data_IF_385208505500
#
_entry.id   IF_385208505500
#
_cell.length_a   1.000
_cell.length_b   1.000
_cell.length_c   1.000
_cell.angle_alpha   90.00
_cell.angle_beta   90.00
_cell.angle_gamma   90.00
#
_symmetry.space_group_name_H-M   'P 1'
#
loop_
_entity.id
_entity.type
_entity.pdbx_description
1 polymer ?
#
# COMPACT_ATOMS: atom_id res chain seq x y z
N UNK A 1 18.08 -30.44 -11.47
CA UNK A 1 17.66 -30.12 -10.29
C UNK A 1 18.70 -28.59 -9.89
N UNK A 2 19.87 -28.23 -10.56
CA UNK A 2 21.07 -27.91 -10.24
C UNK A 2 21.43 -26.13 -11.43
N UNK A 3 21.00 -26.64 -12.29
CA UNK A 3 20.49 -25.37 -13.12
C UNK A 3 19.35 -24.66 -13.37
N UNK A 4 18.56 -25.37 -12.38
CA UNK A 4 17.19 -24.74 -12.14
C UNK A 4 17.12 -23.48 -11.05
N UNK A 5 17.89 -23.58 -10.21
CA UNK A 5 18.50 -23.13 -9.05
C UNK A 5 19.48 -21.99 -9.39
N UNK A 6 20.32 -22.26 -10.48
CA UNK A 6 20.96 -21.09 -10.84
C UNK A 6 20.33 -20.42 -11.78
N UNK A 7 19.35 -20.71 -12.81
CA UNK A 7 18.65 -19.66 -13.33
C UNK A 7 18.00 -18.52 -12.00
N UNK A 8 17.13 -19.28 -11.34
CA UNK A 8 16.28 -18.53 -10.13
C UNK A 8 17.44 -17.58 -9.36
N UNK A 9 18.85 -17.86 -9.13
CA UNK A 9 19.64 -17.02 -8.92
C UNK A 9 19.84 -16.09 -9.17
N UNK A 10 20.11 -16.33 -10.89
CA UNK A 10 20.52 -15.08 -11.42
C UNK A 10 19.45 -14.13 -11.63
N UNK A 11 18.09 -14.54 -11.78
CA UNK A 11 16.82 -13.88 -12.05
C UNK A 11 17.15 -13.23 -11.06
N UNK A 12 17.03 -13.52 -10.02
CA UNK A 12 16.94 -12.50 -8.52
C UNK A 12 17.48 -11.77 -8.44
N UNK A 13 19.17 -11.74 -8.58
CA UNK A 13 20.31 -10.78 -8.92
C UNK A 13 20.02 -10.00 -9.82
N UNK A 14 19.31 -10.24 -11.37
CA UNK A 14 19.03 -8.92 -12.09
C UNK A 14 17.86 -8.49 -11.62
N UNK A 15 16.98 -8.65 -10.88
CA UNK A 15 15.77 -8.17 -10.17
C UNK A 15 16.18 -7.33 -9.50
N UNK A 16 17.35 -7.62 -8.16
CA UNK A 16 17.37 -6.97 -7.35
C UNK A 16 18.59 -5.74 -7.45
N UNK A 17 19.43 -6.23 -8.88
CA UNK A 17 20.16 -5.48 -8.79
C UNK A 17 19.71 -4.42 -10.27
N UNK A 18 19.56 -4.51 -10.97
CA UNK A 18 18.58 -3.94 -12.48
C UNK A 18 17.85 -3.56 -12.10
N UNK A 19 17.03 -2.09 -11.26
CA UNK A 19 16.02 -1.49 -11.14
C UNK A 19 15.43 -0.70 -12.48
N UNK A 20 14.20 -0.83 -12.47
CA UNK A 20 13.58 -0.56 -13.75
C UNK A 20 13.85 0.85 -14.23
N UNK A 21 14.34 0.63 -15.40
CA UNK A 21 14.66 1.89 -16.05
C UNK A 21 13.69 3.34 -15.26
N UNK A 22 14.89 4.57 -15.69
CA UNK A 22 13.93 5.92 -14.85
C UNK A 22 12.63 6.03 -15.08
N UNK A 23 12.82 6.25 -16.58
CA UNK A 23 11.34 6.30 -17.20
C UNK A 23 9.82 5.66 -16.49
N UNK A 24 10.16 4.23 -16.55
CA UNK A 24 9.50 3.23 -15.81
C UNK A 24 9.01 3.99 -14.76
N UNK A 25 9.84 3.53 -13.89
CA UNK A 25 9.36 4.50 -12.41
C UNK A 25 8.76 5.77 -12.36
N UNK A 26 8.99 6.49 -13.29
CA UNK A 26 8.60 7.94 -13.11
C UNK A 26 6.93 7.88 -13.62
N UNK A 27 6.74 6.90 -14.91
CA UNK A 27 5.68 6.91 -15.09
C UNK A 27 4.47 5.60 -14.62
N UNK A 28 5.23 5.33 -13.09
CA UNK A 28 4.60 4.35 -12.37
C UNK A 28 3.92 5.00 -10.96
N UNK A 29 5.35 5.81 -10.98
CA UNK A 29 4.73 6.87 -9.48
C UNK A 29 3.77 7.70 -9.87
N UNK A 30 3.73 8.69 -11.16
CA UNK A 30 2.93 9.31 -11.35
C UNK A 30 1.47 8.64 -11.38
N UNK A 31 1.60 7.50 -12.24
CA UNK A 31 0.20 6.34 -12.55
C UNK A 31 -0.92 6.67 -10.54
N UNK A 32 0.47 6.25 -9.97
CA UNK A 32 0.06 5.81 -8.73
C UNK A 32 -0.07 6.84 -7.46
N UNK A 33 0.69 8.17 -7.92
CA UNK A 33 0.11 9.40 -6.92
C UNK A 33 -1.42 9.50 -7.74
N UNK A 34 -1.63 9.79 -8.88
CA UNK A 34 -2.68 10.03 -9.74
C UNK A 34 -3.95 9.47 -8.90
N UNK A 35 -3.73 7.76 -9.00
CA UNK A 35 -4.70 6.59 -8.50
C UNK A 35 -4.85 7.50 -6.87
N UNK A 36 -4.14 7.37 -6.70
CA UNK A 36 -4.06 8.02 -5.06
C UNK A 36 -4.89 9.56 -4.64
N UNK A 37 -4.66 10.42 -5.42
CA UNK A 37 -5.44 11.60 -5.34
C UNK A 37 -7.03 11.29 -5.93
N UNK A 38 -6.78 10.51 -6.65
CA UNK A 38 -8.63 10.39 -7.26
C UNK A 38 -9.54 9.75 -6.09
N UNK A 39 -8.42 8.86 -5.58
CA UNK A 39 -9.36 7.68 -4.92
C UNK A 39 -9.50 8.27 -3.07
N UNK A 40 -8.74 8.99 -2.53
CA UNK A 40 -8.30 9.69 -1.19
C UNK A 40 -9.10 11.23 -1.51
N UNK A 41 -9.50 11.91 -2.64
CA UNK A 41 -9.91 13.01 -2.06
C UNK A 41 -11.42 12.65 -2.82
N UNK A 42 -12.43 12.67 -1.63
CA UNK A 42 -13.54 12.82 -1.89
C UNK A 42 -14.93 13.90 -3.08
N UNK A 43 -13.53 14.68 -3.24
CA UNK A 43 -13.45 15.80 -4.32
C UNK A 43 -14.79 15.80 -5.14
N UNK A 44 -14.92 14.34 -6.00
CA UNK A 44 -15.84 14.49 -6.92
C UNK A 44 -16.85 13.08 -6.56
N UNK A 45 -17.76 13.61 -6.42
CA UNK A 45 -19.13 12.55 -6.35
C UNK A 45 -19.23 11.27 -6.52
N UNK A 46 -18.31 10.96 -7.97
CA UNK A 46 -18.12 9.69 -8.59
C UNK A 46 -16.51 8.76 -7.79
N UNK A 47 -16.19 9.56 -7.40
CA UNK A 47 -14.95 9.08 -6.59
C UNK A 47 -15.72 8.46 -5.00
N UNK A 48 -16.60 8.94 -4.92
CA UNK A 48 -17.01 8.00 -3.57
C UNK A 48 -17.45 6.77 -3.95
N UNK A 49 -17.62 6.29 -4.90
CA UNK A 49 -17.94 4.82 -5.38
C UNK A 49 -16.21 3.96 -5.09
N UNK A 50 -15.30 4.65 -5.32
CA UNK A 50 -14.13 3.87 -5.19
C UNK A 50 -13.58 3.65 -3.90
N UNK A 51 -12.82 2.44 -3.66
CA UNK A 51 -12.45 2.21 -2.35
C UNK A 51 -10.74 3.33 -2.81
N UNK A 52 -10.58 3.12 -1.01
CA UNK A 52 -9.29 3.95 -0.93
C UNK A 52 -8.31 3.25 -1.31
N UNK A 53 -7.34 3.42 -2.50
CA UNK A 53 -5.90 3.02 -2.44
C UNK A 53 -4.79 2.93 -1.93
N UNK A 54 -4.92 4.02 -1.20
CA UNK A 54 -3.86 4.84 -0.40
C UNK A 54 -2.99 3.55 0.28
N UNK A 55 -3.52 2.33 1.12
CA UNK A 55 -2.69 1.20 1.66
C UNK A 55 -1.92 0.32 0.09
N UNK A 56 -2.76 0.21 -0.38
CA UNK A 56 -2.28 -0.21 -1.99
C UNK A 56 -0.97 0.51 -2.82
N UNK A 57 -1.51 1.88 -2.64
CA UNK A 57 -0.01 2.75 -2.78
C UNK A 57 1.25 2.52 -2.03
N UNK A 58 0.96 2.62 -1.13
CA UNK A 58 1.81 2.72 -0.31
C UNK A 58 2.70 1.01 -0.70
N UNK A 59 2.04 0.16 -0.85
CA UNK A 59 2.70 -1.14 -0.70
C UNK A 59 3.10 -1.94 -2.23
N UNK A 60 2.35 -0.56 -3.27
CA UNK A 60 3.56 -0.48 -4.41
C UNK A 60 4.48 0.19 -4.58
N UNK A 61 4.37 1.49 -3.51
CA UNK A 61 5.39 2.27 -3.71
C UNK A 61 6.74 1.57 -3.21
N UNK A 62 6.67 0.44 -1.96
CA UNK A 62 7.73 -0.26 -1.56
C UNK A 62 8.15 -1.35 -2.31
N UNK A 63 7.75 -1.91 -3.07
CA UNK A 63 7.48 -2.91 -3.96
C UNK A 63 8.65 -2.57 -4.81
N UNK A 64 8.05 -1.95 -5.38
CA UNK A 64 8.70 -1.24 -7.18
C UNK A 64 9.96 -0.68 -6.97
N UNK A 65 9.34 0.92 -6.06
CA UNK A 65 10.39 2.07 -6.20
C UNK A 65 11.39 1.86 -5.16
N UNK A 66 11.23 1.45 -4.09
CA UNK A 66 11.98 0.62 -2.78
C UNK A 66 12.97 1.69 -2.35
N UNK A 67 12.83 3.52 -2.40
CA UNK A 67 13.32 4.42 -2.05
C UNK A 67 12.60 4.93 -1.25
N UNK A 68 13.01 5.75 -0.15
CA UNK A 68 13.09 6.62 1.00
C UNK A 68 12.28 7.30 0.84
N UNK A 69 13.21 8.32 -0.54
CA UNK A 69 12.48 9.19 -0.97
C UNK A 69 10.86 9.55 -1.78
N UNK A 70 10.72 8.14 -2.21
CA UNK A 70 9.41 8.11 -2.91
C UNK A 70 8.21 8.22 -2.18
N UNK A 71 8.96 6.99 -0.56
CA UNK A 71 7.88 7.05 0.35
C UNK A 71 7.88 8.29 1.16
N UNK A 72 8.54 9.43 0.91
CA UNK A 72 8.39 10.88 1.55
C UNK A 72 7.38 11.62 0.66
N UNK A 73 7.70 11.46 -0.29
CA UNK A 73 6.39 12.37 -1.41
C UNK A 73 5.09 11.83 -1.11
N UNK A 74 5.23 10.38 -1.22
CA UNK A 74 3.86 9.90 -0.85
C UNK A 74 2.88 10.30 0.20
N UNK A 75 3.85 10.30 1.43
CA UNK A 75 3.45 10.20 2.39
C UNK A 75 3.08 12.13 1.95
N UNK A 76 3.90 12.50 1.98
CA UNK A 76 3.54 14.28 1.87
C UNK A 76 2.12 14.51 0.47
N UNK A 77 2.36 13.75 -0.52
CA UNK A 77 0.76 13.96 -1.21
C UNK A 77 -0.32 13.38 -0.39
N UNK A 78 -0.14 12.20 0.18
CA UNK A 78 -1.52 12.12 1.44
C UNK A 78 -1.58 13.06 2.19
N UNK A 79 -0.78 13.58 2.80
CA UNK A 79 -1.05 14.54 3.59
C UNK A 79 -1.47 15.90 3.20
N UNK A 80 -1.39 16.21 2.26
CA UNK A 80 -1.52 17.77 1.00
C UNK A 80 -3.33 17.51 0.57
N UNK A 81 -3.43 15.55 0.29
CA UNK A 81 -4.68 15.67 -0.12
C UNK A 81 -5.76 15.92 1.09
N UNK A 82 -5.52 15.41 2.13
CA UNK A 82 -6.37 15.19 3.26
C UNK A 82 -6.40 16.72 4.09
N UNK A 83 -4.83 17.39 4.22
CA UNK A 83 -5.42 19.04 4.34
C UNK A 83 -6.35 19.75 3.25
N UNK A 84 -6.10 19.46 2.00
CA UNK A 84 -7.27 20.39 0.93
C UNK A 84 -8.37 19.80 1.34
N UNK A 85 -9.00 18.70 1.61
CA UNK A 85 -10.01 18.11 2.11
C UNK A 85 -10.41 18.62 3.71
N UNK A 86 -10.14 19.22 4.41
CA UNK A 86 -9.74 19.82 5.42
C UNK A 86 -10.47 21.40 5.18
N UNK A 87 -9.35 21.62 4.49
CA UNK A 87 -9.60 23.11 3.84
C UNK A 87 -10.86 23.68 3.16
N UNK A 88 -11.20 22.95 2.38
CA UNK A 88 -12.20 22.96 1.26
C UNK A 88 -13.77 22.52 1.82
N UNK A 89 -13.56 21.10 2.58
CA UNK A 89 -14.84 20.30 2.87
C UNK A 89 -15.40 20.47 4.59
N UNK A 90 -14.60 21.33 4.73
CA UNK A 90 -14.76 21.94 6.15
C UNK A 90 -15.31 20.41 7.70
N UNK A 91 -14.87 19.37 6.70
CA UNK A 91 -15.30 18.06 7.85
C UNK A 91 -13.56 17.53 7.68
N UNK A 92 -13.06 17.45 8.43
CA UNK A 92 -11.51 16.72 8.98
C UNK A 92 -11.69 17.12 10.59
N UNK A 93 -11.08 15.79 11.35
CA UNK A 93 -10.40 16.34 12.45
C UNK A 93 -9.03 15.87 12.18
N UNK A 94 -8.12 17.07 12.14
CA UNK A 94 -6.65 16.38 12.84
C UNK A 94 -6.60 16.12 14.44
N UNK A 95 -6.26 15.04 14.82
CA UNK A 95 -6.30 14.91 15.81
C UNK A 95 -5.03 14.03 16.35
N UNK A 96 -4.26 14.33 17.80
CA UNK A 96 -3.36 13.57 18.17
C UNK A 96 -2.85 12.31 17.33
N UNK A 97 -3.94 11.62 16.86
CA UNK A 97 -3.70 10.39 16.46
C UNK A 97 -3.11 10.85 14.76
N UNK A 98 -3.31 11.02 14.19
CA UNK A 98 -3.39 11.32 12.95
C UNK A 98 -1.55 11.19 12.40
N UNK A 99 -0.86 11.17 13.05
CA UNK A 99 0.70 10.90 12.59
C UNK A 99 1.18 9.57 12.56
N UNK A 100 0.53 8.43 13.66
CA UNK A 100 0.09 7.20 13.93
C UNK A 100 -0.29 6.45 12.24
N UNK A 101 -0.98 7.42 11.68
CA UNK A 101 -1.71 6.56 10.12
C UNK A 101 -0.03 6.70 9.24
N UNK A 102 0.75 7.51 9.35
CA UNK A 102 2.00 7.81 8.68
C UNK A 102 3.02 6.39 9.22
N UNK A 103 2.74 5.95 10.39
CA UNK A 103 3.14 4.66 10.99
C UNK A 103 3.11 3.78 10.42
N UNK A 104 1.27 3.25 10.33
CA UNK A 104 0.95 2.05 9.37
C UNK A 104 1.35 2.13 8.01
N UNK A 105 1.54 3.81 7.29
CA UNK A 105 2.24 3.17 5.93
C UNK A 105 3.93 3.06 5.36
N UNK A 106 3.92 3.49 7.00
CA UNK A 106 5.59 3.40 6.51
C UNK A 106 5.92 1.30 7.12
N UNK A 107 4.89 0.82 7.74
CA UNK A 107 4.26 -0.40 7.97
C UNK A 107 4.54 -1.30 6.80
N UNK A 108 3.42 -0.44 6.16
CA UNK A 108 3.07 -1.42 4.85
C UNK A 108 4.18 -1.22 3.82
N UNK A 109 4.61 0.16 3.60
CA UNK A 109 6.01 0.48 2.47
C UNK A 109 7.37 -0.12 2.94
N UNK A 110 7.54 -0.64 3.98
CA UNK A 110 9.10 -1.47 4.78
C UNK A 110 8.73 -3.05 4.58
N UNK A 111 7.34 -3.50 4.59
CA UNK A 111 7.56 -4.82 4.43
C UNK A 111 7.18 -5.15 2.87
N UNK A 112 6.41 -4.37 1.91
CA UNK A 112 6.63 -4.64 1.04
C UNK A 112 8.07 -4.39 0.32
N UNK A 113 8.63 -2.84 0.39
CA UNK A 113 10.24 -2.96 0.02
C UNK A 113 11.09 -4.03 0.51
N UNK A 114 10.77 -4.89 1.57
CA UNK A 114 11.40 -5.98 2.32
C UNK A 114 11.00 -7.24 1.30
N UNK A 115 9.41 -7.47 1.04
CA UNK A 115 9.08 -8.74 0.13
C UNK A 115 10.05 -8.68 -1.22
N UNK A 116 9.98 -7.50 -2.04
CA UNK A 116 10.40 -7.16 -3.24
C UNK A 116 12.14 -7.47 -2.88
N UNK A 117 12.55 -8.06 -2.26
CA UNK A 117 13.93 -7.82 -1.91
C UNK A 117 14.48 -9.46 -2.43
N UNK A 118 13.15 -10.32 -1.35
CA UNK A 118 13.72 -11.40 -1.13
C UNK A 118 12.60 -12.51 -2.20
N UNK A 119 11.41 -12.14 -2.35
CA UNK A 119 10.32 -13.00 -3.33
C UNK A 119 10.45 -11.97 -4.74
N UNK A 120 10.59 -13.19 -5.89
CA UNK A 120 10.13 -12.63 -7.20
C UNK A 120 8.73 -13.60 -7.81
N UNK A 121 7.96 -12.21 -8.14
CA UNK A 121 6.73 -12.77 -8.66
C UNK A 121 6.77 -13.75 -10.21
N UNK A 122 7.43 -15.34 -9.87
CA UNK A 122 7.67 -16.04 -11.20
C UNK A 122 6.64 -17.70 -10.36
N UNK A 123 6.09 -17.49 -9.14
CA UNK A 123 5.23 -18.74 -9.24
C UNK A 123 3.84 -18.20 -8.42
N UNK A 124 3.08 -19.69 -8.33
CA UNK A 124 1.88 -19.10 -7.19
C UNK A 124 2.72 -19.43 -5.95
N UNK A 125 3.80 -19.86 -5.47
CA UNK A 125 4.26 -19.66 -3.96
C UNK A 125 4.55 -18.49 -3.39
N UNK A 126 5.43 -17.57 -4.35
CA UNK A 126 5.81 -16.55 -4.44
C UNK A 126 4.63 -15.10 -4.45
N UNK A 127 3.74 -15.52 -5.06
CA UNK A 127 2.46 -14.70 -5.23
C UNK A 127 1.71 -14.80 -3.48
N UNK A 128 1.96 -16.45 -3.24
CA UNK A 128 1.08 -16.58 -1.79
C UNK A 128 1.53 -16.05 -0.59
N UNK A 129 3.34 -15.65 -0.94
CA UNK A 129 4.03 -15.16 0.62
C UNK A 129 3.82 -13.72 0.19
N UNK A 130 3.62 -13.32 -1.18
CA UNK A 130 3.70 -11.89 -1.10
C UNK A 130 1.90 -11.55 -1.02
N UNK A 131 1.21 -11.96 -0.61
CA UNK A 131 -0.72 -11.56 -0.43
C UNK A 131 -0.48 -11.71 1.21
N UNK A 132 0.49 -13.13 1.72
CA UNK A 132 0.69 -12.95 3.07
C UNK A 132 1.38 -11.91 3.73
N UNK A 133 2.30 -11.08 3.62
CA UNK A 133 3.05 -9.88 3.72
C UNK A 133 2.05 -8.70 3.66
N UNK A 134 1.12 -8.55 2.14
CA UNK A 134 0.27 -7.52 2.35
C UNK A 134 -0.65 -7.51 3.58
N UNK A 135 -1.08 -8.94 3.62
CA UNK A 135 -2.40 -9.25 4.14
C UNK A 135 -1.85 -8.93 6.07
N UNK A 136 -0.50 -9.08 6.41
CA UNK A 136 0.01 -8.64 7.75
C UNK A 136 -0.11 -7.75 8.11
N UNK A 137 1.07 -7.00 6.68
CA UNK A 137 1.39 -5.33 7.00
C UNK A 137 -0.07 -4.49 7.26
N UNK A 138 -0.94 -5.02 6.48
CA UNK A 138 -2.54 -3.71 6.15
C UNK A 138 -3.00 -4.27 7.48
N UNK A 139 -3.23 -5.24 7.98
CA UNK A 139 -3.68 -5.45 9.18
C UNK A 139 -2.99 -5.23 10.46
N UNK A 140 -1.42 -5.32 10.46
CA UNK A 140 -0.95 -4.59 11.58
C UNK A 140 -0.84 -2.67 10.97
N UNK A 141 -1.19 -2.24 10.35
CA UNK A 141 -1.30 -0.69 9.78
C UNK A 141 -2.96 -0.79 10.77
N UNK A 142 -3.61 -1.84 10.45
CA UNK A 142 -5.16 -1.03 11.17
C UNK A 142 -4.87 -1.35 12.52
N UNK A 143 -4.51 -1.89 13.13
CA UNK A 143 -4.16 -1.60 14.70
C UNK A 143 -3.13 -0.98 14.87
N UNK A 144 -2.22 -0.39 14.13
CA UNK A 144 -1.71 0.67 14.52
C UNK A 144 -2.49 2.11 14.65
N UNK A 145 -3.21 2.39 13.61
CA UNK A 145 -4.12 3.43 13.35
C UNK A 145 -5.39 3.47 14.12
N UNK A 146 -5.99 2.08 14.07
CA UNK A 146 -7.04 2.45 15.19
C UNK A 146 -6.76 1.97 16.21
N UNK A 147 -5.75 1.92 17.12
CA UNK A 147 -4.97 1.67 18.08
C UNK A 147 -4.88 3.43 18.86
N UNK A 148 -3.76 3.91 18.08
CA UNK A 148 -3.62 5.22 18.42
C UNK A 148 -4.94 5.84 18.40
N UNK A 149 -5.87 5.66 17.59
CA UNK A 149 -7.41 6.38 17.47
C UNK A 149 -7.78 6.34 19.18
N UNK A 150 -7.89 5.14 19.25
CA UNK A 150 -8.65 4.94 20.51
C UNK A 150 -7.55 5.74 21.88
N UNK A 151 -6.49 5.36 21.95
CA UNK A 151 -5.71 6.04 22.92
C UNK A 151 -5.31 7.94 22.76
N UNK A 152 -5.23 8.27 21.93
CA UNK A 152 -5.16 9.51 21.70
C UNK A 152 -5.89 10.69 20.69
N UNK A 153 -7.15 9.87 20.46
CA UNK A 153 -8.46 11.16 19.89
C UNK A 153 -8.99 11.89 21.37
N UNK A 154 -8.92 11.24 21.95
CA UNK A 154 -10.31 12.20 23.40
C UNK A 154 -11.37 11.22 22.90
N UNK A 155 -11.59 10.90 22.53
CA UNK A 155 -13.19 10.89 22.00
C UNK A 155 -14.05 9.16 22.45
N UNK A 156 -12.79 8.54 23.10
CA UNK A 156 -13.10 7.48 23.72
C UNK A 156 -12.86 7.19 24.91
N UNK A 157 -12.83 7.89 25.81
CA UNK A 157 -12.00 7.64 27.27
C UNK A 157 -12.70 7.27 28.46
N UNK A 158 -14.26 6.85 28.12
CA UNK A 158 -15.54 6.22 28.49
C UNK A 158 -15.96 4.98 28.25
N UNK A 159 -14.93 4.09 26.78
CA UNK A 159 -15.42 2.98 26.32
C UNK A 159 -14.16 2.36 26.68
N UNK A 160 -14.55 1.09 27.25
CA UNK A 160 -13.70 0.08 27.49
C UNK A 160 -12.70 -0.32 26.03
N UNK A 161 -11.44 -1.12 26.37
CA UNK A 161 -10.88 -1.90 25.14
C UNK A 161 -12.05 -2.67 24.12
N UNK A 162 -12.55 -3.51 24.86
CA UNK A 162 -13.35 -4.39 24.41
C UNK A 162 -14.48 -4.03 24.08
N UNK A 163 -15.10 -2.86 24.55
CA UNK A 163 -15.76 -2.34 23.50
C UNK A 163 -16.08 -1.52 21.93
N UNK A 164 -14.51 -0.88 22.30
CA UNK A 164 -14.07 -0.17 21.15
C UNK A 164 -13.84 -1.40 20.30
N UNK A 165 -12.81 -2.40 20.54
CA UNK A 165 -12.68 -3.37 19.50
C UNK A 165 -14.16 -3.68 18.72
N UNK A 166 -14.61 -4.52 19.54
CA UNK A 166 -16.17 -4.81 19.07
C UNK A 166 -16.24 -3.87 18.02
N UNK A 167 -16.57 -2.63 17.87
CA UNK A 167 -16.52 -1.75 17.29
C UNK A 167 -16.10 -1.44 15.95
N UNK A 168 -14.94 -1.17 16.23
CA UNK A 168 -13.90 -1.49 15.17
C UNK A 168 -13.55 -2.55 14.56
N UNK A 169 -14.11 -3.58 14.85
CA UNK A 169 -13.61 -4.64 14.25
C UNK A 169 -14.77 -5.05 12.60
N UNK A 170 -16.15 -3.94 12.46
CA UNK A 170 -17.11 -4.41 11.78
C UNK A 170 -16.35 -3.90 10.45
N UNK A 171 -15.65 -2.45 10.36
CA UNK A 171 -14.70 -2.32 9.49
C UNK A 171 -13.52 -2.81 8.98
N UNK A 172 -13.22 -3.66 9.78
CA UNK A 172 -11.61 -4.51 9.61
C UNK A 172 -12.01 -5.18 7.89
N UNK A 173 -12.63 -5.83 7.67
CA UNK A 173 -13.13 -6.33 5.72
C UNK A 173 -12.88 -5.03 5.23
N UNK A 174 -13.78 -4.25 5.08
CA UNK A 174 -13.28 -3.03 4.69
C UNK A 174 -12.18 -3.02 4.22
N UNK A 175 -11.50 -2.32 5.50
CA UNK A 175 -9.88 -2.11 5.59
C UNK A 175 -9.19 -2.81 4.66
N UNK A 176 -9.31 -4.34 4.70
CA UNK A 176 -8.53 -5.04 3.75
C UNK A 176 -8.50 -5.64 2.32
N UNK A 177 -10.11 -5.65 2.41
CA UNK A 177 -10.60 -5.53 1.11
C UNK A 177 -10.45 -4.68 -0.41
N UNK A 178 -10.35 -3.41 0.09
CA UNK A 178 -9.81 -2.14 -0.44
C UNK A 178 -9.04 -2.37 -0.90
N UNK A 179 -7.15 -2.13 -0.51
CA UNK A 179 -6.39 -2.49 -0.83
C UNK A 179 -6.15 -3.43 -1.56
N UNK A 180 -6.71 -4.88 -1.17
CA UNK A 180 -6.55 -6.11 -1.77
C UNK A 180 -6.79 -6.10 -3.06
N UNK A 181 -7.76 -5.55 -3.26
CA UNK A 181 -9.04 -5.61 -4.92
C UNK A 181 -7.52 -4.54 -6.17
N UNK A 182 -7.22 -3.90 -5.52
CA UNK A 182 -6.06 -2.99 -6.10
C UNK A 182 -4.95 -3.74 -6.78
N UNK A 183 -3.62 -4.81 -5.27
CA UNK A 183 -2.91 -5.43 -5.30
C UNK A 183 -3.12 -6.67 -6.47
N UNK A 184 -4.53 -6.89 -6.43
CA UNK A 184 -4.87 -7.89 -7.48
C UNK A 184 -4.75 -7.58 -8.83
N UNK A 185 -5.95 -6.56 -9.11
CA UNK A 185 -5.10 -5.74 -10.44
C UNK A 185 -3.71 -5.40 -10.92
N UNK A 186 -2.99 -4.98 -9.58
CA UNK A 186 -1.57 -4.61 -9.98
C UNK A 186 -0.95 -6.06 -10.22
N UNK A 187 -1.10 -7.03 -9.58
CA UNK A 187 -0.44 -8.52 -9.97
C UNK A 187 -0.79 -8.44 -11.26
N UNK A 188 -2.58 -8.81 -11.60
CA UNK A 188 -2.78 -9.12 -12.90
C UNK A 188 -2.25 -8.39 -14.31
N UNK A 189 -1.77 -6.98 -13.72
CA UNK A 189 -0.79 -6.06 -15.26
C UNK A 189 0.21 -6.76 -15.20
N UNK A 190 0.82 -6.89 -13.87
CA UNK A 190 2.04 -7.19 -13.86
C UNK A 190 2.34 -8.27 -14.63
N UNK A 191 1.70 -9.47 -14.82
CA UNK A 191 1.60 -10.91 -15.56
C UNK A 191 1.61 -10.78 -16.66
N UNK A 192 0.45 -10.12 -17.79
CA UNK A 192 0.09 -9.42 -18.95
C UNK A 192 1.08 -8.55 -19.46
N UNK A 193 1.71 -8.12 -18.42
CA UNK A 193 2.87 -7.39 -19.50
C UNK A 193 3.83 -8.27 -19.11
N UNK A 194 4.44 -9.12 -18.68
CA UNK A 194 5.51 -10.03 -18.55
C UNK A 194 5.50 -11.10 -19.80
N UNK A 195 4.29 -11.50 -19.91
CA UNK A 195 3.96 -12.44 -21.13
C UNK A 195 4.06 -12.25 -22.59
N UNK A 196 3.94 -10.10 -22.15
CA UNK A 196 3.98 -9.73 -23.61
C UNK A 196 5.43 -9.84 -24.07
N UNK A 197 6.46 -9.75 -23.31
CA UNK A 197 8.16 -9.63 -23.04
C UNK A 197 8.58 -10.51 -23.58
N UNK A 198 7.75 -12.05 -23.26
CA UNK A 198 8.53 -12.98 -23.65
C UNK A 198 8.22 -13.64 -25.04
N UNK A 199 7.36 -13.31 -25.42
CA UNK A 199 6.97 -13.57 -26.94
C UNK A 199 7.74 -12.97 -28.06
N UNK A 200 8.28 -11.76 -27.96
CA UNK A 200 8.86 -10.79 -28.55
C UNK A 200 10.50 -11.24 -28.71
N UNK A 201 10.93 -12.40 -27.89
CA UNK A 201 12.68 -13.06 -28.06
C UNK A 201 12.41 -14.47 -28.83
#
# INVERSE_FOLDING_TARGET
MRCYFRIILNLKKRWVNNPMSKNWQLLLATGLAILMIITRSNYFDWATVLPSASLAVFFLVGFYLRNYLSFAVFAGLAYACDYWVLIVGGEGCFTSAYGFIFAGYFLIWRCAKWAAERYILTGLKDGIKLFAVALLSISGAFLISNGSFYAFSGNFSDLSLLDYSARVIRYYLTYLTDPLIYLAVAVLVHRLSSNHLEIKE
#
